data_IF_898503648631
#
_entry.id   IF_898503648631
#
_cell.length_a   1.000
_cell.length_b   1.000
_cell.length_c   1.000
_cell.angle_alpha   90.00
_cell.angle_beta   90.00
_cell.angle_gamma   90.00
#
_symmetry.space_group_name_H-M   'P 1'
#
loop_
_entity.id
_entity.type
_entity.pdbx_description
1 polymer ?
#
# COMPACT_ATOMS: atom_id res chain seq x y z
N UNK A 1 19.64 6.32 2.90
CA UNK A 1 18.93 7.28 1.99
C UNK A 1 18.14 6.34 1.82
N UNK A 2 16.26 6.39 0.98
CA UNK A 2 15.05 6.49 0.57
C UNK A 2 16.01 4.25 0.09
N UNK A 3 16.14 4.99 -0.87
CA UNK A 3 16.89 3.56 -1.84
C UNK A 3 17.24 2.37 -1.24
N UNK A 4 17.96 2.78 -0.07
CA UNK A 4 18.43 1.74 0.18
C UNK A 4 17.96 1.18 1.79
N UNK A 5 16.46 1.44 2.71
CA UNK A 5 15.95 0.92 2.92
C UNK A 5 15.43 -0.53 2.71
N UNK A 6 15.34 -1.08 3.55
CA UNK A 6 14.74 -2.88 3.70
C UNK A 6 13.27 -2.64 2.73
N UNK A 7 13.14 -4.04 2.06
CA UNK A 7 11.32 -3.98 1.76
C UNK A 7 10.64 -3.38 2.75
N UNK A 8 10.48 -4.48 3.78
CA UNK A 8 9.62 -4.33 5.08
C UNK A 8 9.67 -3.09 5.69
N UNK A 9 11.09 -2.19 5.90
CA UNK A 9 10.75 -0.77 6.28
C UNK A 9 10.05 -0.08 5.74
N UNK A 10 10.39 -0.03 4.16
CA UNK A 10 9.28 0.59 3.06
C UNK A 10 7.85 0.24 3.32
N UNK A 11 7.69 -0.54 3.70
CA UNK A 11 6.25 -1.35 3.89
C UNK A 11 5.60 -0.92 5.11
N UNK A 12 6.36 -0.61 6.07
CA UNK A 12 6.09 0.15 7.48
C UNK A 12 5.48 1.31 7.10
N UNK A 13 6.81 2.29 6.80
CA UNK A 13 6.79 4.02 6.49
C UNK A 13 4.82 3.75 5.42
N UNK A 14 4.83 2.94 4.80
CA UNK A 14 3.61 3.17 3.61
C UNK A 14 2.27 3.18 4.82
N UNK A 15 2.48 1.57 5.48
CA UNK A 15 1.27 1.45 6.70
C UNK A 15 0.99 2.42 7.43
N UNK A 16 2.41 3.32 8.04
CA UNK A 16 1.71 4.07 8.74
C UNK A 16 1.29 5.70 8.29
N UNK A 17 1.55 5.91 7.23
CA UNK A 17 0.72 7.07 6.33
C UNK A 17 -0.69 6.19 6.15
N UNK A 18 -0.72 5.59 6.17
CA UNK A 18 -2.62 4.90 5.89
C UNK A 18 -3.21 4.84 7.21
N UNK A 19 -2.30 4.80 8.49
CA UNK A 19 -2.48 4.87 9.71
C UNK A 19 -3.19 6.24 9.65
N UNK A 20 -2.15 7.30 9.92
CA UNK A 20 -2.64 8.56 9.96
C UNK A 20 -3.45 9.20 9.07
N UNK A 21 -3.85 8.95 7.95
CA UNK A 21 -4.80 8.85 7.02
C UNK A 21 -6.31 8.94 7.31
N UNK A 22 -6.47 7.46 8.26
CA UNK A 22 -7.37 6.90 8.80
C UNK A 22 -7.83 7.43 10.18
N UNK A 23 -6.88 7.72 10.76
CA UNK A 23 -6.88 8.45 12.23
C UNK A 23 -7.52 10.20 11.63
N UNK A 24 -7.79 10.69 10.54
CA UNK A 24 -7.72 11.94 10.48
C UNK A 24 -8.37 11.78 8.92
N UNK A 25 -9.57 10.68 9.03
CA UNK A 25 -9.86 10.73 7.38
C UNK A 25 -10.88 12.09 7.65
N UNK A 26 -11.83 11.79 8.46
CA UNK A 26 -12.96 13.41 8.96
C UNK A 26 -12.22 14.56 7.86
N UNK A 27 -10.94 15.19 8.28
CA UNK A 27 -10.34 16.41 8.00
C UNK A 27 -9.94 15.85 6.86
N UNK A 28 -9.23 15.05 6.28
CA UNK A 28 -9.27 14.79 4.51
C UNK A 28 -9.94 14.39 4.39
N UNK A 29 -11.30 14.06 4.58
CA UNK A 29 -12.43 14.05 3.85
C UNK A 29 -13.48 15.80 3.30
N UNK A 30 -12.82 16.51 4.61
CA UNK A 30 -13.51 18.01 5.04
C UNK A 30 -12.36 18.82 3.08
N UNK A 31 -11.28 18.76 3.59
CA UNK A 31 -9.91 19.74 2.92
C UNK A 31 -10.43 18.75 1.63
N UNK A 32 -10.59 17.81 0.92
CA UNK A 32 -10.79 17.22 -0.26
C UNK A 32 -12.10 17.83 -0.91
N UNK A 33 -12.96 17.57 -0.22
CA UNK A 33 -14.78 18.31 -0.65
C UNK A 33 -14.05 19.57 -0.92
N UNK A 34 -13.76 20.56 -0.32
CA UNK A 34 -13.38 21.74 -0.07
C UNK A 34 -12.41 22.19 -1.64
N UNK A 35 -11.22 21.23 -1.65
CA UNK A 35 -9.93 21.46 -2.88
C UNK A 35 -10.84 21.56 -4.30
N UNK A 36 -11.71 19.96 -4.00
CA UNK A 36 -11.93 19.29 -5.70
C UNK A 36 -13.34 19.85 -5.74
N UNK A 37 -13.95 20.58 -5.06
CA UNK A 37 -15.39 20.69 -5.54
C UNK A 37 -16.60 19.39 -5.12
N UNK A 38 -16.11 19.04 -4.37
CA UNK A 38 -17.46 17.32 -4.22
C UNK A 38 -17.73 17.76 -3.16
N UNK A 39 -19.10 16.48 -3.31
CA UNK A 39 -20.12 16.28 -1.99
C UNK A 39 -18.62 15.61 -0.87
N UNK A 40 -19.61 15.77 0.17
CA UNK A 40 -18.67 15.15 1.25
C UNK A 40 -18.56 13.36 1.09
N UNK A 41 -20.02 12.84 0.65
CA UNK A 41 -19.92 10.99 -0.10
C UNK A 41 -18.74 11.07 -0.89
N UNK A 42 -18.66 12.02 -2.01
CA UNK A 42 -17.80 11.64 -3.31
C UNK A 42 -16.05 11.95 -2.50
N UNK A 43 -16.11 12.64 -1.49
CA UNK A 43 -14.65 13.18 -0.98
C UNK A 43 -14.67 12.06 0.02
N UNK A 44 -15.37 11.80 0.92
CA UNK A 44 -15.02 10.13 1.78
C UNK A 44 -14.26 9.13 0.58
N UNK A 45 -15.30 8.72 -0.45
CA UNK A 45 -14.80 7.72 -1.22
C UNK A 45 -13.43 8.17 -1.94
N UNK A 46 -12.81 8.97 -2.12
CA UNK A 46 -11.40 9.78 -2.17
C UNK A 46 -10.79 8.87 -1.45
N UNK A 47 -11.28 9.40 -0.35
CA UNK A 47 -10.06 9.48 1.15
C UNK A 47 -10.07 8.18 1.72
N UNK A 48 -10.99 7.31 1.05
CA UNK A 48 -11.38 5.78 1.31
C UNK A 48 -10.14 4.81 0.53
N UNK A 49 -10.16 5.33 -1.10
CA UNK A 49 -9.82 4.67 -2.19
C UNK A 49 -8.24 4.95 -1.84
N UNK A 50 -7.88 6.42 -1.44
CA UNK A 50 -6.56 6.49 -1.28
C UNK A 50 -5.68 5.46 0.03
N UNK A 51 -6.37 5.80 1.03
CA UNK A 51 -6.11 4.50 2.72
C UNK A 51 -6.21 3.17 1.61
N UNK A 52 -6.98 2.72 1.26
CA UNK A 52 -6.68 1.12 0.59
C UNK A 52 -5.76 1.16 -0.19
N UNK A 53 -5.79 2.10 -1.13
CA UNK A 53 -4.27 1.89 -2.15
C UNK A 53 -2.87 2.20 -1.31
N UNK A 54 -3.01 2.77 0.01
CA UNK A 54 -1.87 2.54 0.78
C UNK A 54 -1.34 1.28 1.31
N UNK A 55 -2.33 0.53 1.60
CA UNK A 55 -2.78 -0.44 2.55
C UNK A 55 -2.34 -1.76 1.71
N UNK A 56 -2.53 -1.91 0.42
CA UNK A 56 -2.68 -2.52 -0.42
C UNK A 56 -0.99 -2.72 -0.71
N UNK A 57 -0.45 -1.55 -1.08
CA UNK A 57 1.28 -1.50 -1.51
C UNK A 57 2.12 -1.62 -0.20
N UNK A 58 1.48 -1.43 0.43
CA UNK A 58 2.27 -1.46 2.15
C UNK A 58 2.58 -3.48 2.13
N UNK A 59 1.90 -4.04 1.81
CA UNK A 59 1.20 -5.50 2.42
C UNK A 59 2.15 -6.33 0.87
N UNK A 60 2.25 -5.16 -0.10
CA UNK A 60 3.13 -6.09 -0.95
C UNK A 60 4.85 -5.89 -0.98
N UNK A 61 5.08 -5.05 -0.32
CA UNK A 61 6.70 -4.47 -0.11
C UNK A 61 7.37 -5.50 -0.09
N UNK A 62 7.36 -6.90 0.24
CA UNK A 62 8.25 -7.97 1.05
C UNK A 62 8.03 -9.05 0.51
N UNK A 63 6.74 -9.07 -0.76
CA UNK A 63 5.98 -10.42 -1.04
C UNK A 63 6.32 -10.36 -2.89
N UNK A 64 6.80 -9.39 -3.13
CA UNK A 64 7.66 -8.95 -4.60
C UNK A 64 8.50 -10.12 -5.08
N UNK A 65 9.43 -10.00 -4.36
CA UNK A 65 10.45 -11.19 -4.50
C UNK A 65 10.01 -12.82 -4.32
N UNK A 66 9.43 -13.07 -3.58
CA UNK A 66 8.90 -14.30 -3.06
C UNK A 66 7.87 -14.88 -4.63
N UNK A 67 7.53 -13.52 -4.93
CA UNK A 67 6.47 -14.19 -6.09
C UNK A 67 7.11 -13.95 -7.41
N UNK A 68 8.03 -12.80 -7.88
CA UNK A 68 8.63 -12.80 -8.54
C UNK A 68 10.11 -13.75 -8.71
N UNK A 69 9.82 -14.65 -8.08
CA UNK A 69 11.44 -15.66 -7.96
C UNK A 69 11.27 -16.83 -7.09
N UNK A 70 10.04 -17.39 -7.07
CA UNK A 70 9.90 -18.56 -6.17
C UNK A 70 10.41 -19.70 -7.53
N UNK A 71 11.52 -20.15 -7.23
CA UNK A 71 11.94 -21.31 -7.65
C UNK A 71 11.10 -22.49 -6.53
N UNK A 72 10.05 -22.82 -7.18
CA UNK A 72 8.58 -23.83 -6.21
C UNK A 72 9.48 -25.28 -6.28
N UNK A 73 9.83 -25.38 -5.05
CA UNK A 73 10.00 -26.72 -4.94
C UNK A 73 9.35 -27.89 -4.91
N UNK A 74 8.95 -28.32 -6.32
CA UNK A 74 8.82 -29.67 -6.01
C UNK A 74 9.80 -30.89 -5.58
N UNK A 75 9.08 -32.07 -5.03
CA UNK A 75 9.61 -33.26 -4.55
C UNK A 75 9.66 -33.60 -5.87
N UNK A 76 11.67 -33.40 -5.87
CA UNK A 76 12.07 -33.69 -7.08
C UNK A 76 13.14 -32.89 -7.97
N UNK A 77 14.25 -33.03 -8.75
CA UNK A 77 15.62 -32.91 -8.71
C UNK A 77 15.14 -31.53 -10.16
N UNK A 78 14.23 -30.89 -9.84
CA UNK A 78 13.76 -30.19 -11.13
C UNK A 78 14.00 -28.75 -10.51
N UNK A 79 14.67 -27.79 -11.08
CA UNK A 79 14.37 -26.45 -10.54
C UNK A 79 13.28 -25.66 -11.82
N UNK A 80 12.53 -24.48 -11.28
CA UNK A 80 11.89 -24.33 -12.21
C UNK A 80 12.04 -22.68 -12.28
N UNK A 81 12.08 -22.13 -13.48
CA UNK A 81 12.43 -20.41 -13.21
C UNK A 81 11.44 -20.34 -14.42
N UNK A 82 10.49 -19.18 -13.63
CA UNK A 82 9.70 -18.14 -14.61
C UNK A 82 9.33 -16.91 -14.43
#
# INVERSE_FOLDING_TARGET
GWSGATAYNRGQVLYRVAEMLEGRKEQFVREVAASEGLSKSKAAAVVDAAIDRWVWYAGWTDKIGQIAGGANPVAGPYLNLS
#
